data_IF_656862965881
#
_entry.id   IF_656862965881
#
_cell.length_a   1.000
_cell.length_b   1.000
_cell.length_c   1.000
_cell.angle_alpha   90.00
_cell.angle_beta   90.00
_cell.angle_gamma   90.00
#
_symmetry.space_group_name_H-M   'P 1'
#
loop_
_entity.id
_entity.type
_entity.pdbx_description
1 polymer ?
#
# COMPACT_ATOMS: atom_id res chain seq x y z
N UNK A 1 7.06 -12.84 -1.17
CA UNK A 1 7.26 -11.55 -0.82
C UNK A 1 7.89 -10.90 0.20
N UNK A 2 8.63 -10.09 -0.29
CA UNK A 2 9.88 -9.67 1.16
C UNK A 2 9.71 -7.92 1.77
N UNK A 3 9.84 -8.17 2.65
CA UNK A 3 9.29 -7.14 3.22
C UNK A 3 10.59 -5.98 3.44
N UNK A 4 10.59 -5.22 3.14
CA UNK A 4 12.12 -4.27 3.74
C UNK A 4 12.01 -3.68 4.86
N UNK A 5 13.18 -3.37 5.76
CA UNK A 5 13.00 -2.87 6.58
C UNK A 5 12.18 -1.68 7.40
N UNK A 6 12.21 -1.34 6.47
CA UNK A 6 11.10 0.29 6.62
C UNK A 6 9.68 -0.04 6.78
N UNK A 7 9.57 -1.49 6.40
CA UNK A 7 7.70 -2.18 5.84
C UNK A 7 7.68 -2.60 7.29
N UNK A 8 8.85 -3.52 7.50
CA UNK A 8 8.27 -3.91 9.31
C UNK A 8 8.27 -3.05 10.16
N UNK A 9 8.88 -2.44 10.28
CA UNK A 9 9.10 -0.97 11.56
C UNK A 9 7.36 -0.88 11.31
N UNK A 10 7.13 -0.31 9.75
CA UNK A 10 5.60 0.20 10.31
C UNK A 10 4.56 -0.70 10.36
N UNK A 11 4.82 -1.75 9.77
CA UNK A 11 3.54 -3.15 10.12
C UNK A 11 3.60 -2.90 11.85
N UNK A 12 4.68 -3.06 12.34
CA UNK A 12 4.74 -3.22 13.96
C UNK A 12 4.06 -1.84 14.37
N UNK A 13 4.69 -0.27 14.18
CA UNK A 13 3.76 0.61 14.58
C UNK A 13 2.20 0.82 14.38
N UNK A 14 1.88 -0.06 13.26
CA UNK A 14 0.54 0.09 13.17
C UNK A 14 -0.31 -1.08 13.39
N UNK A 15 0.54 -2.26 14.00
CA UNK A 15 -0.14 -3.50 14.32
C UNK A 15 -1.02 -4.37 13.29
N UNK A 16 -0.01 -4.33 12.13
CA UNK A 16 -0.58 -4.55 10.70
C UNK A 16 -0.05 -5.92 10.17
N UNK A 17 -0.44 -7.49 10.74
CA UNK A 17 0.31 -8.49 10.07
C UNK A 17 0.38 -8.77 8.81
N UNK A 18 1.26 -10.19 8.44
CA UNK A 18 1.62 -10.30 7.53
C UNK A 18 0.32 -10.55 6.26
N UNK A 19 -0.52 -11.51 7.08
CA UNK A 19 -1.78 -11.87 6.39
C UNK A 19 -2.36 -10.64 5.68
N UNK A 20 -2.82 -9.81 6.42
CA UNK A 20 -3.37 -8.47 6.00
C UNK A 20 -2.77 -7.93 4.62
N UNK A 21 -1.63 -7.90 4.93
CA UNK A 21 -0.42 -7.05 3.72
C UNK A 21 -0.58 -8.22 2.85
N UNK A 22 -0.48 -9.15 2.43
CA UNK A 22 -0.82 -10.32 1.62
C UNK A 22 -2.50 -10.19 0.81
N UNK A 23 -2.97 -10.14 1.42
CA UNK A 23 -4.40 -10.12 1.14
C UNK A 23 -5.07 -8.91 0.50
N UNK A 24 -4.06 -7.82 0.72
CA UNK A 24 -4.21 -6.43 -0.19
C UNK A 24 -3.59 -6.41 -0.94
N UNK A 25 -2.31 -7.10 -1.40
CA UNK A 25 -1.68 -6.91 -2.26
C UNK A 25 -2.30 -8.47 -3.25
N UNK A 26 -3.01 -9.40 -3.02
CA UNK A 26 -3.63 -9.96 -4.35
C UNK A 26 -4.93 -9.77 -4.87
N UNK A 27 -5.84 -9.19 -3.82
CA UNK A 27 -7.19 -8.80 -4.33
C UNK A 27 -7.37 -7.79 -3.58
N UNK A 28 -6.58 -6.74 -4.59
CA UNK A 28 -7.07 -5.14 -3.54
C UNK A 28 -8.35 -4.55 -4.01
N UNK A 29 -8.91 -3.76 -3.31
CA UNK A 29 -10.49 -2.94 -3.80
C UNK A 29 -10.01 -2.20 -4.62
N UNK A 30 -8.92 -1.35 -4.45
CA UNK A 30 -8.06 -0.14 -5.61
C UNK A 30 -6.82 -0.85 -5.70
N UNK A 31 -6.17 -0.73 -6.69
CA UNK A 31 -4.89 -0.81 -7.53
C UNK A 31 -4.77 0.58 -8.19
N UNK A 32 -3.32 1.10 -7.80
CA UNK A 32 -2.89 2.36 -8.98
C UNK A 32 -1.23 2.38 -9.16
N UNK A 33 -1.08 2.69 -9.90
CA UNK A 33 0.43 3.06 -10.39
C UNK A 33 0.72 4.25 -9.80
N UNK A 34 1.60 4.22 -9.35
CA UNK A 34 2.70 5.70 -8.69
C UNK A 34 3.71 5.58 -10.21
N UNK A 35 3.06 6.53 -10.47
CA UNK A 35 3.77 6.76 -12.37
C UNK A 35 5.12 7.58 -12.27
N UNK A 36 5.76 8.01 -10.78
CA UNK A 36 6.60 8.66 -10.54
C UNK A 36 7.70 7.50 -10.55
N UNK A 37 7.52 6.63 -9.57
CA UNK A 37 8.17 5.37 -8.85
C UNK A 37 8.62 4.43 -10.08
N UNK A 38 7.27 4.16 -10.82
CA UNK A 38 6.87 2.83 -11.42
C UNK A 38 6.21 1.63 -10.20
N UNK A 39 6.20 2.18 -8.64
CA UNK A 39 5.87 1.47 -7.34
C UNK A 39 4.25 1.18 -7.99
N UNK A 40 3.67 0.09 -7.34
CA UNK A 40 1.92 -0.25 -7.31
C UNK A 40 1.72 0.11 -5.64
N UNK A 41 0.13 0.34 -5.32
CA UNK A 41 -0.36 1.02 -4.68
C UNK A 41 -1.08 0.12 -4.45
N UNK A 42 -1.29 -1.12 -3.95
CA UNK A 42 -3.23 -1.83 -3.28
C UNK A 42 -3.43 -0.99 -1.86
N UNK A 43 -5.02 -1.09 -2.26
CA UNK A 43 -5.64 -0.46 -0.82
C UNK A 43 -6.90 -1.78 -1.00
N UNK A 44 -6.90 -1.79 0.24
CA UNK A 44 -8.14 -2.83 1.06
C UNK A 44 -9.00 -2.26 2.08
N UNK A 45 -9.96 -2.85 2.28
CA UNK A 45 -10.44 -2.37 3.65
C UNK A 45 -10.03 -3.41 5.19
N UNK A 46 -9.38 -3.18 6.39
CA UNK A 46 -8.76 -3.51 7.20
C UNK A 46 -9.37 -3.17 8.46
N UNK A 47 -10.38 -3.34 8.82
CA UNK A 47 -11.47 -3.59 10.26
C UNK A 47 -11.95 -2.17 9.77
N UNK A 48 -11.86 -1.50 10.62
CA UNK A 48 -12.66 -0.22 9.92
C UNK A 48 -11.78 0.89 9.51
N UNK A 49 -10.42 0.72 9.24
CA UNK A 49 -9.61 1.44 8.60
C UNK A 49 -9.78 0.89 6.73
N UNK A 50 -8.59 1.59 6.16
CA UNK A 50 -8.07 0.87 4.96
C UNK A 50 -6.83 0.81 5.29
N UNK A 51 -6.06 -0.76 4.71
CA UNK A 51 -4.60 -0.72 4.78
C UNK A 51 -4.32 -0.32 3.29
N UNK A 52 -3.45 0.59 3.43
CA UNK A 52 -2.48 0.74 1.85
C UNK A 52 -1.16 0.11 1.88
N UNK A 53 -0.61 -0.44 1.00
CA UNK A 53 0.36 -1.55 0.69
C UNK A 53 0.89 -0.78 -0.76
N UNK A 54 2.48 0.25 -0.34
CA UNK A 54 3.02 0.28 -1.35
C UNK A 54 4.51 -0.76 -1.80
N UNK A 55 4.27 -1.36 -2.79
CA UNK A 55 5.24 -2.42 -2.93
C UNK A 55 5.50 -1.96 -5.01
N UNK A 56 6.84 -3.07 -5.51
CA UNK A 56 7.57 -3.35 -6.31
C UNK A 56 7.20 -4.92 -6.77
N UNK A 57 6.64 -4.46 -8.02
CA UNK A 57 6.32 -6.30 -8.35
C UNK A 57 7.23 -6.59 -9.77
N UNK A 58 8.73 -6.44 -10.13
CA UNK A 58 9.16 -7.20 -10.88
C UNK A 58 9.15 -8.47 -10.81
N UNK A 59 10.53 -9.19 -10.75
CA UNK A 59 10.69 -10.54 -10.23
C UNK A 59 9.90 -11.02 -9.25
N UNK A 60 10.05 -10.24 -8.37
CA UNK A 60 9.04 -10.47 -6.93
C UNK A 60 8.43 -9.49 -6.02
N UNK A 61 7.54 -9.59 -5.69
CA UNK A 61 6.85 -8.62 -4.50
C UNK A 61 7.85 -8.30 -3.69
N UNK A 62 8.26 -6.95 -3.63
CA UNK A 62 9.21 -6.19 -2.37
C UNK A 62 8.08 -5.17 -1.91
N UNK A 63 7.78 -5.54 -0.25
CA UNK A 63 6.96 -4.23 0.42
C UNK A 63 7.90 -3.96 0.62
N UNK A 64 7.78 -2.23 0.46
CA UNK A 64 8.18 -0.96 0.20
C UNK A 64 7.44 -0.16 1.68
N UNK A 65 6.38 -0.10 1.66
CA UNK A 65 5.83 0.75 2.77
C UNK A 65 4.25 0.15 3.03
N UNK A 66 4.04 0.12 4.26
CA UNK A 66 2.49 -0.09 4.77
C UNK A 66 2.11 0.90 5.92
N UNK A 67 0.83 1.39 6.05
CA UNK A 67 0.06 1.89 6.75
C UNK A 67 -1.57 2.03 7.05
N UNK A 68 -2.24 2.23 7.84
CA UNK A 68 -3.52 1.79 7.81
C UNK A 68 -4.08 3.70 7.93
N UNK A 69 -5.30 3.73 7.49
CA UNK A 69 -6.13 5.08 7.51
C UNK A 69 -7.86 5.26 7.99
N UNK A 70 -8.34 5.95 8.20
CA UNK A 70 -9.79 6.11 8.03
C UNK A 70 -9.89 7.18 7.01
N UNK A 71 -9.11 7.79 6.19
CA UNK A 71 -8.68 9.03 5.17
C UNK A 71 -8.62 8.70 4.16
N UNK A 72 -9.23 7.90 3.37
CA UNK A 72 -8.21 7.19 2.15
C UNK A 72 -8.33 7.79 0.93
N UNK A 73 -10.13 8.77 0.68
CA UNK A 73 -10.36 9.60 0.04
C UNK A 73 -9.18 10.69 -0.10
N UNK A 74 -8.71 11.31 0.77
CA UNK A 74 -8.21 12.89 1.06
C UNK A 74 -6.45 12.07 0.74
N UNK A 75 -6.43 10.82 1.15
CA UNK A 75 -4.68 10.39 0.75
C UNK A 75 -4.61 10.11 -1.10
N UNK A 76 -5.49 9.47 -1.41
CA UNK A 76 -5.62 9.29 -2.92
C UNK A 76 -5.80 10.85 -3.64
N UNK A 77 -6.22 11.62 -3.41
CA UNK A 77 -6.67 12.84 -3.77
C UNK A 77 -5.36 13.94 -3.77
N UNK A 78 -4.76 13.61 -2.94
CA UNK A 78 -3.48 14.17 -2.26
C UNK A 78 -2.54 13.60 -3.18
N UNK A 79 -2.59 12.32 -4.14
CA UNK A 79 -1.41 11.71 -4.76
C UNK A 79 -1.71 12.12 -5.94
N UNK A 80 -3.08 11.53 -6.58
CA UNK A 80 -3.53 12.34 -7.93
C UNK A 80 -2.91 13.44 -8.01
N UNK A 81 -3.44 14.84 -7.29
CA UNK A 81 -3.31 16.48 -7.14
C UNK A 81 -1.36 16.40 -7.80
N UNK A 82 -0.66 15.84 -6.96
CA UNK A 82 0.65 15.48 -7.27
C UNK A 82 1.67 14.71 -8.22
N UNK A 83 0.48 14.15 -9.34
CA UNK A 83 1.03 13.89 -10.22
C UNK A 83 1.93 12.12 -9.88
N UNK A 84 1.14 11.93 -9.07
CA UNK A 84 1.75 10.46 -8.46
C UNK A 84 0.78 9.19 -8.61
N UNK A 85 -0.44 9.25 -8.93
CA UNK A 85 -1.23 8.13 -9.41
C UNK A 85 -1.89 8.44 -10.66
N UNK A 86 -1.57 7.05 -11.43
CA UNK A 86 -2.18 6.94 -12.45
C UNK A 86 -3.07 5.59 -12.41
N UNK A 87 -4.31 6.06 -12.89
CA UNK A 87 -5.64 5.11 -13.35
C UNK A 87 -5.35 4.39 -14.03
#
# INVERSE_FOLDING_TARGET
MIFTSHAKTRMEEYGIKEDGVEETVREPEKLFLDIKTGGLIAIRKYGEKHLVVVYESNEEIVIVTVFSTSKINKIVENRVRNGRLGL
#
